data_IF_548087612613
#
_entry.id   IF_548087612613
#
_cell.length_a   1.000
_cell.length_b   1.000
_cell.length_c   1.000
_cell.angle_alpha   90.00
_cell.angle_beta   90.00
_cell.angle_gamma   90.00
#
_symmetry.space_group_name_H-M   'P 1'
#
loop_
_entity.id
_entity.type
_entity.pdbx_description
1 polymer ?
2 non-polymer ?
3 water ?
#
# COMPACT_ATOMS: atom_id res chain seq x y z
N UNK A 11 9.16 -7.02 -12.04
CA UNK A 11 10.21 -6.47 -11.19
C UNK A 11 9.88 -6.70 -9.71
N UNK A 12 10.93 -6.82 -8.90
CA UNK A 12 10.78 -7.14 -7.48
C UNK A 12 11.02 -5.92 -6.61
N UNK A 13 10.53 -6.01 -5.37
CA UNK A 13 10.81 -4.97 -4.38
C UNK A 13 12.26 -5.02 -3.95
N UNK A 14 12.89 -3.87 -3.89
CA UNK A 14 14.30 -3.73 -3.49
C UNK A 14 14.34 -2.96 -2.17
N UNK A 15 14.86 -3.54 -1.10
CA UNK A 15 14.89 -2.82 0.19
C UNK A 15 15.91 -1.69 0.17
N UNK A 16 15.51 -0.55 0.73
CA UNK A 16 16.35 0.64 0.75
C UNK A 16 16.94 0.84 2.15
N UNK A 17 16.17 0.49 3.18
CA UNK A 17 16.59 0.63 4.56
C UNK A 17 17.07 -0.70 5.11
N UNK A 18 17.77 -0.63 6.25
CA UNK A 18 18.29 -1.85 6.86
C UNK A 18 17.17 -2.77 7.33
N UNK A 19 16.07 -2.19 7.83
CA UNK A 19 14.93 -2.99 8.27
C UNK A 19 14.09 -3.51 7.11
N UNK A 20 14.45 -3.19 5.87
CA UNK A 20 13.80 -3.64 4.65
C UNK A 20 12.38 -3.11 4.48
N UNK A 21 11.93 -2.19 5.33
CA UNK A 21 10.55 -1.71 5.25
C UNK A 21 10.38 -0.56 4.26
N UNK A 22 11.41 0.26 4.06
CA UNK A 22 11.43 1.22 2.98
C UNK A 22 11.98 0.53 1.74
N UNK A 23 11.17 0.44 0.68
CA UNK A 23 11.55 -0.35 -0.47
C UNK A 23 11.02 0.29 -1.74
N UNK A 24 11.57 -0.12 -2.88
CA UNK A 24 11.18 0.45 -4.16
C UNK A 24 11.13 -0.62 -5.24
N UNK A 25 10.34 -0.34 -6.26
CA UNK A 25 10.25 -1.15 -7.47
C UNK A 25 10.72 -0.30 -8.64
N UNK A 26 11.77 -0.76 -9.32
CA UNK A 26 12.30 -0.03 -10.46
C UNK A 26 11.37 -0.25 -11.64
N UNK A 27 10.69 0.81 -12.07
CA UNK A 27 9.83 0.76 -13.25
C UNK A 27 10.61 0.99 -14.53
N UNK A 28 11.43 2.04 -14.53
CA UNK A 28 12.31 2.36 -15.65
C UNK A 28 13.71 2.58 -15.12
N UNK A 29 14.67 1.84 -15.65
CA UNK A 29 16.05 1.99 -15.21
C UNK A 29 16.62 3.31 -15.71
N UNK A 30 17.54 3.87 -14.93
CA UNK A 30 18.12 5.15 -15.26
C UNK A 30 18.99 5.09 -16.50
N UNK A 31 19.25 6.27 -17.06
CA UNK A 31 20.06 6.38 -18.26
C UNK A 31 21.55 6.16 -18.00
N UNK A 32 21.97 6.26 -16.74
CA UNK A 32 23.37 6.06 -16.37
C UNK A 32 23.41 5.67 -14.90
N UNK A 33 24.63 5.54 -14.36
CA UNK A 33 24.82 5.16 -12.97
C UNK A 33 25.10 6.36 -12.07
N UNK A 34 24.79 7.57 -12.54
CA UNK A 34 24.94 8.75 -11.72
C UNK A 34 23.83 8.82 -10.68
N UNK A 35 24.20 9.07 -9.43
CA UNK A 35 23.25 9.29 -8.36
C UNK A 35 23.45 10.69 -7.77
N UNK A 36 22.38 11.33 -7.30
CA UNK A 36 22.49 12.72 -6.84
C UNK A 36 23.22 12.81 -5.51
N UNK A 37 24.22 13.68 -5.39
CA UNK A 37 24.88 13.87 -4.10
C UNK A 37 24.01 14.66 -3.13
N UNK A 38 24.33 14.50 -1.84
CA UNK A 38 23.68 15.31 -0.81
C UNK A 38 23.85 16.78 -1.15
N UNK A 39 22.76 17.54 -0.98
CA UNK A 39 22.77 18.95 -1.28
C UNK A 39 22.34 19.33 -2.68
N UNK A 40 22.08 18.34 -3.54
CA UNK A 40 21.63 18.63 -4.90
C UNK A 40 20.21 19.18 -4.89
N UNK A 41 19.93 20.10 -5.80
CA UNK A 41 18.57 20.55 -6.08
C UNK A 41 18.02 19.62 -7.14
N UNK A 42 17.23 18.65 -6.72
CA UNK A 42 16.76 17.58 -7.59
C UNK A 42 15.39 17.90 -8.12
N UNK A 43 15.15 17.52 -9.39
CA UNK A 43 13.88 17.75 -10.07
C UNK A 43 13.25 16.41 -10.39
N UNK A 44 11.96 16.25 -10.01
CA UNK A 44 11.27 14.98 -10.18
C UNK A 44 9.83 15.21 -10.64
N UNK A 45 9.25 14.15 -11.20
CA UNK A 45 7.81 13.96 -11.27
C UNK A 45 7.40 12.97 -10.20
N UNK A 46 6.22 13.16 -9.61
CA UNK A 46 5.76 12.21 -8.63
C UNK A 46 4.24 12.11 -8.61
N UNK A 47 3.77 10.98 -8.10
CA UNK A 47 2.36 10.74 -7.84
C UNK A 47 2.27 9.93 -6.56
N UNK A 48 1.49 10.43 -5.60
CA UNK A 48 1.33 9.79 -4.30
C UNK A 48 -0.04 9.15 -4.17
N UNK A 49 -0.05 7.93 -3.63
CA UNK A 49 -1.29 7.20 -3.39
C UNK A 49 -1.23 6.56 -2.01
N UNK A 50 -2.42 6.27 -1.47
CA UNK A 50 -2.50 5.42 -0.29
C UNK A 50 -2.40 3.95 -0.69
N UNK A 51 -2.32 3.07 0.31
CA UNK A 51 -2.23 1.65 0.01
C UNK A 51 -3.54 1.10 -0.55
N UNK A 52 -4.59 1.90 -0.58
CA UNK A 52 -5.82 1.55 -1.30
C UNK A 52 -5.73 1.89 -2.78
N UNK A 53 -4.66 2.54 -3.22
CA UNK A 53 -4.53 3.01 -4.58
C UNK A 53 -5.03 4.42 -4.83
N UNK A 54 -5.76 5.00 -3.88
CA UNK A 54 -6.34 6.32 -4.09
C UNK A 54 -5.26 7.40 -4.11
N UNK A 55 -5.29 8.23 -5.15
CA UNK A 55 -4.33 9.30 -5.31
C UNK A 55 -4.64 10.46 -4.38
N UNK A 56 -3.61 10.98 -3.70
CA UNK A 56 -3.76 12.16 -2.88
C UNK A 56 -2.99 13.38 -3.38
N UNK A 57 -2.05 13.21 -4.30
CA UNK A 57 -1.32 14.33 -4.88
C UNK A 57 -0.47 13.83 -6.04
N UNK A 58 -0.15 14.75 -6.94
CA UNK A 58 0.79 14.48 -8.02
C UNK A 58 1.37 15.80 -8.51
N UNK A 59 2.68 15.82 -8.74
CA UNK A 59 3.32 17.00 -9.31
C UNK A 59 2.75 17.34 -10.68
N UNK A 60 2.21 16.33 -11.38
CA UNK A 60 1.60 16.59 -12.68
C UNK A 60 0.39 17.51 -12.55
N UNK A 61 -0.29 17.48 -11.41
CA UNK A 61 -1.44 18.37 -11.18
C UNK A 61 -1.05 19.84 -11.22
N UNK A 62 0.24 20.14 -11.09
CA UNK A 62 0.71 21.52 -11.20
C UNK A 62 1.54 21.74 -12.47
N UNK A 63 1.60 20.73 -13.34
CA UNK A 63 2.13 20.92 -14.68
C UNK A 63 3.60 21.22 -14.78
N UNK A 64 4.39 20.91 -13.76
CA UNK A 64 5.83 21.16 -13.78
C UNK A 64 6.48 20.24 -12.76
N UNK A 65 7.79 19.99 -12.89
CA UNK A 65 8.45 19.08 -11.96
C UNK A 65 8.49 19.65 -10.55
N UNK A 66 8.63 18.74 -9.59
CA UNK A 66 8.82 19.11 -8.19
C UNK A 66 10.31 19.18 -7.89
N UNK A 67 10.70 20.22 -7.14
CA UNK A 67 12.11 20.50 -6.87
C UNK A 67 12.32 20.61 -5.37
N UNK A 68 13.32 19.89 -4.86
CA UNK A 68 13.68 19.94 -3.45
C UNK A 68 15.17 19.67 -3.31
N UNK A 69 15.72 20.05 -2.17
CA UNK A 69 17.14 19.88 -1.89
C UNK A 69 17.36 18.57 -1.15
N UNK A 70 18.21 17.70 -1.71
CA UNK A 70 18.40 16.36 -1.18
C UNK A 70 19.28 16.36 0.06
N UNK A 71 18.89 15.59 1.06
CA UNK A 71 19.66 15.46 2.28
C UNK A 71 19.43 16.53 3.32
N UNK A 72 18.74 17.62 2.97
CA UNK A 72 18.53 18.71 3.92
C UNK A 72 17.51 18.35 4.98
N UNK A 73 16.61 17.42 4.71
CA UNK A 73 15.56 17.09 5.65
C UNK A 73 14.29 17.89 5.49
N UNK A 74 14.12 18.58 4.36
CA UNK A 74 12.91 19.36 4.11
C UNK A 74 11.77 18.51 3.57
N UNK A 75 12.03 17.24 3.23
CA UNK A 75 11.00 16.30 2.82
C UNK A 75 11.00 15.14 3.79
N UNK A 76 9.98 14.28 3.66
CA UNK A 76 9.86 13.14 4.56
C UNK A 76 11.06 12.22 4.39
N UNK A 77 11.41 11.53 5.48
CA UNK A 77 12.62 10.70 5.52
C UNK A 77 12.65 9.69 4.37
N UNK A 78 11.51 9.09 4.05
CA UNK A 78 11.48 8.12 2.97
C UNK A 78 11.88 8.70 1.63
N UNK A 79 11.62 9.99 1.41
CA UNK A 79 12.00 10.63 0.15
C UNK A 79 13.49 10.90 0.09
N UNK A 80 14.07 11.42 1.17
CA UNK A 80 15.52 11.64 1.21
C UNK A 80 16.27 10.33 0.95
N UNK A 81 15.90 9.28 1.69
CA UNK A 81 16.57 7.99 1.51
C UNK A 81 16.24 7.36 0.16
N UNK A 82 15.03 7.55 -0.33
CA UNK A 82 14.62 6.91 -1.57
C UNK A 82 15.24 7.53 -2.81
N UNK A 83 15.14 8.86 -2.93
CA UNK A 83 15.66 9.55 -4.10
C UNK A 83 17.18 9.42 -4.16
N UNK A 84 17.84 9.43 -3.00
CA UNK A 84 19.29 9.25 -2.97
C UNK A 84 19.72 7.93 -3.58
N UNK A 85 18.85 6.93 -3.60
CA UNK A 85 19.18 5.63 -4.17
C UNK A 85 18.91 5.56 -5.68
N UNK A 86 18.33 6.60 -6.27
CA UNK A 86 17.91 6.55 -7.66
C UNK A 86 19.02 7.03 -8.60
N UNK A 87 18.98 6.52 -9.83
CA UNK A 87 19.86 6.97 -10.89
C UNK A 87 19.18 8.05 -11.72
N UNK A 88 19.99 8.80 -12.47
CA UNK A 88 19.45 9.80 -13.38
C UNK A 88 18.57 9.13 -14.44
N UNK A 89 17.33 9.60 -14.56
CA UNK A 89 16.38 9.02 -15.48
C UNK A 89 15.57 7.87 -14.93
N UNK A 90 15.92 7.36 -13.75
CA UNK A 90 15.22 6.22 -13.17
C UNK A 90 13.82 6.61 -12.73
N UNK A 91 12.84 5.75 -13.03
CA UNK A 91 11.49 5.89 -12.54
C UNK A 91 11.19 4.68 -11.65
N UNK A 92 10.86 4.95 -10.39
CA UNK A 92 10.64 3.88 -9.43
C UNK A 92 9.37 4.12 -8.62
N UNK A 93 8.93 3.05 -7.98
CA UNK A 93 7.70 3.00 -7.20
C UNK A 93 8.09 2.69 -5.77
N UNK A 94 7.75 3.57 -4.83
CA UNK A 94 8.22 3.47 -3.47
C UNK A 94 7.07 3.10 -2.53
N UNK A 95 7.36 2.22 -1.57
CA UNK A 95 6.47 1.97 -0.44
C UNK A 95 7.13 2.55 0.79
N UNK A 96 6.52 3.59 1.36
CA UNK A 96 7.08 4.38 2.45
C UNK A 96 6.22 4.16 3.68
N UNK A 97 6.70 3.46 4.70
CA UNK A 97 5.90 3.29 5.93
C UNK A 97 5.70 4.63 6.63
N UNK A 98 4.74 4.63 7.56
CA UNK A 98 4.40 5.85 8.27
C UNK A 98 5.60 6.43 9.02
N UNK A 99 6.41 5.56 9.64
CA UNK A 99 7.56 6.10 10.37
C UNK A 99 8.67 6.59 9.43
N UNK A 100 8.52 6.41 8.12
CA UNK A 100 9.36 7.07 7.13
C UNK A 100 8.64 8.22 6.43
N UNK A 101 7.46 8.60 6.93
CA UNK A 101 6.66 9.66 6.33
C UNK A 101 6.16 10.62 7.40
N UNK A 102 4.84 10.69 7.58
CA UNK A 102 4.24 11.61 8.54
C UNK A 102 3.90 10.96 9.87
N UNK A 103 4.21 9.68 10.04
CA UNK A 103 4.06 9.04 11.34
C UNK A 103 2.65 9.08 11.86
N UNK A 104 2.52 9.43 13.15
CA UNK A 104 1.23 9.54 13.82
C UNK A 104 0.49 10.83 13.48
N UNK A 105 1.07 11.68 12.63
CA UNK A 105 0.40 12.90 12.19
C UNK A 105 -0.47 12.62 10.98
N UNK A 106 -1.53 13.41 10.84
CA UNK A 106 -2.41 13.34 9.69
C UNK A 106 -2.32 14.64 8.89
N UNK A 107 -2.50 14.51 7.58
CA UNK A 107 -2.66 15.66 6.70
C UNK A 107 -4.16 15.86 6.48
N UNK A 108 -4.72 17.01 6.86
CA UNK A 108 -6.19 17.14 6.89
C UNK A 108 -6.82 16.92 5.53
N UNK A 109 -7.78 15.98 5.49
CA UNK A 109 -8.53 15.69 4.29
C UNK A 109 -7.83 14.82 3.28
N UNK A 110 -6.56 14.45 3.51
CA UNK A 110 -5.80 13.71 2.51
C UNK A 110 -5.22 12.41 3.06
N UNK A 111 -4.46 12.50 4.14
CA UNK A 111 -3.69 11.35 4.64
C UNK A 111 -4.04 11.10 6.09
N UNK A 112 -4.66 9.97 6.41
CA UNK A 112 -4.95 9.65 7.82
C UNK A 112 -3.68 9.36 8.60
N UNK A 113 -3.82 9.39 9.92
CA UNK A 113 -2.69 9.10 10.80
C UNK A 113 -2.16 7.69 10.55
N UNK A 114 -0.85 7.54 10.69
CA UNK A 114 -0.16 6.24 10.58
C UNK A 114 -0.38 5.59 9.22
N UNK A 115 -0.20 6.38 8.16
CA UNK A 115 -0.46 5.92 6.81
C UNK A 115 0.83 5.52 6.11
N UNK A 116 0.82 4.32 5.51
CA UNK A 116 1.82 3.99 4.51
C UNK A 116 1.54 4.79 3.23
N UNK A 117 2.59 5.33 2.64
CA UNK A 117 2.46 6.12 1.41
C UNK A 117 3.15 5.40 0.27
N UNK A 118 2.48 5.37 -0.88
CA UNK A 118 3.05 4.86 -2.11
C UNK A 118 3.36 6.04 -3.01
N UNK A 119 4.58 6.09 -3.53
CA UNK A 119 5.02 7.17 -4.39
C UNK A 119 5.65 6.62 -5.67
N UNK A 120 5.19 7.13 -6.80
CA UNK A 120 5.82 6.88 -8.09
C UNK A 120 6.67 8.11 -8.43
N UNK A 121 7.99 7.95 -8.37
CA UNK A 121 8.93 9.06 -8.53
C UNK A 121 9.80 8.82 -9.76
N UNK A 122 9.99 9.87 -10.56
CA UNK A 122 10.91 9.83 -11.70
C UNK A 122 11.98 10.90 -11.51
N UNK A 123 13.23 10.46 -11.41
CA UNK A 123 14.36 11.37 -11.20
C UNK A 123 14.76 11.97 -12.54
N UNK A 124 14.41 13.24 -12.74
CA UNK A 124 14.64 13.90 -14.04
C UNK A 124 16.06 14.43 -14.16
N UNK A 125 16.50 15.21 -13.16
CA UNK A 125 17.80 15.87 -13.22
C UNK A 125 18.08 16.46 -11.84
N UNK A 126 19.26 17.07 -11.70
CA UNK A 126 19.61 17.79 -10.49
C UNK A 126 20.70 18.80 -10.81
N UNK A 127 20.84 19.78 -9.93
CA UNK A 127 21.86 20.81 -10.06
C UNK A 127 22.52 21.06 -8.71
N UNK B 11 -12.37 7.11 10.71
CA UNK B 11 -12.04 5.69 10.86
C UNK B 11 -10.53 5.48 10.74
N UNK B 12 -9.83 5.67 11.85
CA UNK B 12 -8.38 5.61 11.87
C UNK B 12 -7.89 4.16 11.90
N UNK B 13 -6.63 3.98 11.52
CA UNK B 13 -5.99 2.68 11.64
C UNK B 13 -5.96 2.24 13.10
N UNK B 14 -6.25 0.97 13.33
CA UNK B 14 -6.25 0.34 14.65
C UNK B 14 -5.11 -0.67 14.67
N UNK B 15 -4.08 -0.49 15.49
CA UNK B 15 -2.97 -1.46 15.51
C UNK B 15 -3.41 -2.79 16.11
N UNK B 16 -2.96 -3.88 15.48
CA UNK B 16 -3.29 -5.22 15.90
C UNK B 16 -2.08 -5.94 16.48
N UNK B 17 -0.95 -5.86 15.79
CA UNK B 17 0.29 -6.47 16.27
C UNK B 17 0.97 -5.54 17.28
N UNK B 18 1.94 -6.09 18.01
CA UNK B 18 2.66 -5.29 18.99
C UNK B 18 3.54 -4.25 18.33
N UNK B 19 4.10 -4.54 17.16
CA UNK B 19 4.94 -3.59 16.44
C UNK B 19 4.14 -2.53 15.70
N UNK B 20 2.82 -2.51 15.85
CA UNK B 20 1.91 -1.53 15.26
C UNK B 20 1.90 -1.59 13.73
N UNK B 21 2.60 -2.55 13.12
CA UNK B 21 2.68 -2.61 11.67
C UNK B 21 1.57 -3.44 11.04
N UNK B 22 1.00 -4.40 11.77
CA UNK B 22 -0.22 -5.08 11.36
C UNK B 22 -1.40 -4.32 11.96
N UNK B 23 -2.28 -3.81 11.10
CA UNK B 23 -3.31 -2.88 11.55
C UNK B 23 -4.57 -3.07 10.71
N UNK B 24 -5.66 -2.45 11.18
CA UNK B 24 -6.92 -2.54 10.47
C UNK B 24 -7.70 -1.24 10.63
N UNK B 25 -8.66 -1.06 9.72
CA UNK B 25 -9.66 -0.01 9.80
C UNK B 25 -11.03 -0.67 9.79
N UNK B 26 -11.86 -0.31 10.76
CA UNK B 26 -13.20 -0.90 10.85
C UNK B 26 -14.11 -0.20 9.84
N UNK B 27 -14.71 -0.98 8.94
CA UNK B 27 -15.67 -0.46 7.98
C UNK B 27 -17.07 -0.57 8.57
N UNK B 28 -17.45 -1.79 8.97
CA UNK B 28 -18.73 -2.06 9.58
C UNK B 28 -18.48 -2.61 10.99
N UNK B 29 -19.08 -1.97 11.98
CA UNK B 29 -18.96 -2.46 13.35
C UNK B 29 -19.72 -3.76 13.51
N UNK B 30 -19.22 -4.60 14.41
CA UNK B 30 -19.84 -5.90 14.64
C UNK B 30 -21.19 -5.76 15.31
N UNK B 31 -22.04 -6.78 15.09
CA UNK B 31 -23.38 -6.77 15.68
C UNK B 31 -23.32 -6.87 17.20
N UNK B 32 -22.37 -7.64 17.72
CA UNK B 32 -22.15 -7.79 19.16
C UNK B 32 -20.67 -7.66 19.45
N UNK B 33 -20.30 -7.83 20.71
CA UNK B 33 -18.92 -7.71 21.16
C UNK B 33 -18.24 -9.08 21.31
N UNK B 34 -18.81 -10.12 20.71
CA UNK B 34 -18.23 -11.46 20.80
C UNK B 34 -17.19 -11.65 19.70
N UNK B 35 -16.03 -12.17 20.08
CA UNK B 35 -14.93 -12.45 19.16
C UNK B 35 -14.73 -13.96 19.01
N UNK B 36 -14.23 -14.41 17.87
CA UNK B 36 -14.06 -15.86 17.66
C UNK B 36 -12.89 -16.39 18.46
N UNK B 37 -13.07 -17.50 19.17
CA UNK B 37 -11.96 -18.10 19.91
C UNK B 37 -11.07 -18.94 19.03
N UNK B 38 -9.87 -19.24 19.54
CA UNK B 38 -8.88 -20.01 18.80
C UNK B 38 -9.40 -21.42 18.55
N UNK B 39 -9.08 -21.98 17.39
CA UNK B 39 -9.55 -23.29 16.99
C UNK B 39 -10.91 -23.33 16.35
N UNK B 40 -11.65 -22.21 16.38
CA UNK B 40 -12.96 -22.16 15.74
C UNK B 40 -12.84 -22.25 14.24
N UNK B 41 -13.83 -22.88 13.61
CA UNK B 41 -13.96 -22.83 12.15
C UNK B 41 -14.70 -21.56 11.79
N UNK B 42 -13.99 -20.62 11.19
CA UNK B 42 -14.48 -19.28 10.89
C UNK B 42 -14.87 -19.21 9.42
N UNK B 43 -15.95 -18.47 9.13
CA UNK B 43 -16.42 -18.27 7.76
C UNK B 43 -16.38 -16.78 7.45
N UNK B 44 -15.68 -16.41 6.37
CA UNK B 44 -15.51 -15.02 6.00
C UNK B 44 -15.71 -14.85 4.50
N UNK B 45 -15.92 -13.59 4.10
CA UNK B 45 -15.75 -13.13 2.73
C UNK B 45 -14.61 -12.13 2.70
N UNK B 46 -13.78 -12.18 1.65
CA UNK B 46 -12.60 -11.35 1.61
C UNK B 46 -12.33 -10.87 0.20
N UNK B 47 -11.60 -9.75 0.12
CA UNK B 47 -11.04 -9.24 -1.12
C UNK B 47 -9.60 -8.82 -0.85
N UNK B 48 -8.68 -9.34 -1.65
CA UNK B 48 -7.26 -9.06 -1.48
C UNK B 48 -6.72 -8.20 -2.62
N UNK B 49 -6.01 -7.15 -2.25
CA UNK B 49 -5.38 -6.24 -3.20
C UNK B 49 -3.94 -5.98 -2.78
N UNK B 50 -3.10 -5.64 -3.76
CA UNK B 50 -1.78 -5.14 -3.46
C UNK B 50 -1.88 -3.66 -3.10
N UNK B 51 -0.76 -3.08 -2.64
CA UNK B 51 -0.80 -1.69 -2.21
C UNK B 51 -0.96 -0.71 -3.36
N UNK B 52 -1.06 -1.20 -4.60
CA UNK B 52 -1.49 -0.39 -5.73
C UNK B 52 -3.01 -0.36 -5.88
N UNK B 53 -3.73 -1.13 -5.07
CA UNK B 53 -5.15 -1.31 -5.25
C UNK B 53 -5.53 -2.41 -6.21
N UNK B 54 -4.56 -3.05 -6.86
CA UNK B 54 -4.84 -4.11 -7.82
C UNK B 54 -5.32 -5.36 -7.10
N UNK B 55 -6.51 -5.84 -7.46
CA UNK B 55 -7.06 -7.03 -6.82
C UNK B 55 -6.32 -8.26 -7.31
N UNK B 56 -5.96 -9.15 -6.37
CA UNK B 56 -5.37 -10.43 -6.75
C UNK B 56 -6.25 -11.63 -6.42
N UNK B 57 -7.25 -11.47 -5.57
CA UNK B 57 -8.16 -12.57 -5.27
C UNK B 57 -9.35 -12.01 -4.47
N UNK B 58 -10.45 -12.74 -4.53
CA UNK B 58 -11.63 -12.41 -3.73
C UNK B 58 -12.49 -13.65 -3.60
N UNK B 59 -13.03 -13.87 -2.40
CA UNK B 59 -13.93 -15.00 -2.19
C UNK B 59 -15.16 -14.88 -3.06
N UNK B 60 -15.56 -13.66 -3.42
CA UNK B 60 -16.69 -13.47 -4.32
C UNK B 60 -16.37 -13.87 -5.76
N UNK B 61 -15.09 -14.12 -6.08
CA UNK B 61 -14.76 -14.66 -7.39
C UNK B 61 -15.17 -16.13 -7.49
N UNK B 62 -15.04 -16.88 -6.40
CA UNK B 62 -15.58 -18.23 -6.36
C UNK B 62 -17.06 -18.25 -5.98
N UNK B 63 -17.58 -17.17 -5.44
CA UNK B 63 -18.98 -17.10 -5.12
C UNK B 63 -19.40 -17.87 -3.88
N UNK B 64 -18.56 -17.91 -2.86
CA UNK B 64 -18.91 -18.56 -1.61
C UNK B 64 -17.90 -18.21 -0.52
N UNK B 65 -18.33 -18.19 0.74
CA UNK B 65 -17.41 -17.80 1.82
C UNK B 65 -16.21 -18.72 1.92
N UNK B 66 -15.12 -18.18 2.45
CA UNK B 66 -13.91 -18.93 2.72
C UNK B 66 -13.93 -19.38 4.17
N UNK B 67 -13.63 -20.66 4.40
CA UNK B 67 -13.70 -21.28 5.72
C UNK B 67 -12.31 -21.76 6.09
N UNK B 68 -11.86 -21.41 7.29
CA UNK B 68 -10.58 -21.86 7.80
C UNK B 68 -10.68 -22.02 9.31
N UNK B 69 -9.68 -22.69 9.89
CA UNK B 69 -9.61 -22.91 11.32
C UNK B 69 -8.69 -21.86 11.94
N UNK B 70 -9.21 -21.11 12.90
CA UNK B 70 -8.54 -19.92 13.41
C UNK B 70 -7.43 -20.27 14.38
N UNK B 71 -6.27 -19.63 14.21
CA UNK B 71 -5.18 -19.75 15.16
C UNK B 71 -4.32 -20.98 15.04
N UNK B 72 -4.48 -21.78 13.98
CA UNK B 72 -3.71 -23.00 13.80
C UNK B 72 -2.57 -22.84 12.81
N UNK B 73 -2.32 -21.63 12.31
CA UNK B 73 -1.30 -21.44 11.30
C UNK B 73 -1.67 -21.94 9.92
N UNK B 74 -2.94 -22.29 9.70
CA UNK B 74 -3.39 -22.73 8.38
C UNK B 74 -3.35 -21.61 7.37
N UNK B 75 -3.50 -20.35 7.82
CA UNK B 75 -3.45 -19.20 6.95
C UNK B 75 -2.26 -18.33 7.33
N UNK B 76 -2.03 -17.25 6.58
CA UNK B 76 -0.94 -16.34 6.90
C UNK B 76 -1.14 -15.75 8.29
N UNK B 77 -0.03 -15.39 8.94
CA UNK B 77 -0.09 -14.92 10.32
C UNK B 77 -0.93 -13.66 10.46
N UNK B 78 -0.91 -12.80 9.44
CA UNK B 78 -1.73 -11.59 9.48
C UNK B 78 -3.21 -11.89 9.55
N UNK B 79 -3.65 -13.02 8.99
CA UNK B 79 -5.05 -13.40 9.07
C UNK B 79 -5.40 -13.99 10.44
N UNK B 80 -4.53 -14.84 10.99
CA UNK B 80 -4.80 -15.42 12.30
C UNK B 80 -4.92 -14.33 13.36
N UNK B 81 -4.02 -13.35 13.34
CA UNK B 81 -4.07 -12.27 14.32
C UNK B 81 -5.19 -11.28 14.03
N UNK B 82 -5.45 -11.00 12.75
CA UNK B 82 -6.44 -10.01 12.37
C UNK B 82 -7.87 -10.47 12.55
N UNK B 83 -8.18 -11.68 12.07
CA UNK B 83 -9.54 -12.20 12.22
C UNK B 83 -9.86 -12.41 13.70
N UNK B 84 -8.86 -12.77 14.51
CA UNK B 84 -9.08 -12.95 15.94
C UNK B 84 -9.56 -11.67 16.61
N UNK B 85 -9.12 -10.51 16.13
CA UNK B 85 -9.49 -9.24 16.74
C UNK B 85 -10.87 -8.76 16.31
N UNK B 86 -11.56 -9.48 15.44
CA UNK B 86 -12.82 -9.01 14.89
C UNK B 86 -13.99 -9.45 15.76
N UNK B 87 -15.10 -8.73 15.61
CA UNK B 87 -16.38 -9.06 16.23
C UNK B 87 -17.28 -9.76 15.23
N UNK B 88 -18.34 -10.39 15.75
CA UNK B 88 -19.32 -11.04 14.90
C UNK B 88 -19.96 -10.03 13.95
N UNK B 89 -19.89 -10.31 12.65
CA UNK B 89 -20.42 -9.43 11.64
C UNK B 89 -19.55 -8.25 11.29
N UNK B 90 -18.37 -8.13 11.90
CA UNK B 90 -17.48 -7.01 11.61
C UNK B 90 -16.90 -7.12 10.22
N UNK B 91 -16.82 -5.99 9.52
CA UNK B 91 -16.11 -5.88 8.26
C UNK B 91 -14.98 -4.87 8.43
N UNK B 92 -13.74 -5.29 8.14
CA UNK B 92 -12.57 -4.47 8.39
C UNK B 92 -11.60 -4.57 7.23
N UNK B 93 -10.75 -3.55 7.13
CA UNK B 93 -9.76 -3.40 6.07
C UNK B 93 -8.39 -3.51 6.72
N UNK B 94 -7.62 -4.51 6.30
CA UNK B 94 -6.35 -4.85 6.94
C UNK B 94 -5.17 -4.46 6.06
N UNK B 95 -4.12 -3.94 6.70
CA UNK B 95 -2.82 -3.78 6.07
C UNK B 95 -1.87 -4.80 6.67
N UNK B 96 -1.40 -5.73 5.84
CA UNK B 96 -0.64 -6.89 6.30
C UNK B 96 0.78 -6.85 5.74
N UNK B 97 1.78 -6.57 6.57
CA UNK B 97 3.16 -6.53 6.06
C UNK B 97 3.62 -7.88 5.54
N UNK B 98 4.70 -7.85 4.76
CA UNK B 98 5.19 -9.06 4.12
C UNK B 98 5.56 -10.13 5.14
N UNK B 99 6.13 -9.72 6.28
CA UNK B 99 6.53 -10.68 7.31
C UNK B 99 5.34 -11.20 8.11
N UNK B 100 4.13 -10.71 7.85
CA UNK B 100 2.89 -11.30 8.34
C UNK B 100 2.12 -12.00 7.22
N UNK B 101 2.72 -12.15 6.04
CA UNK B 101 2.07 -12.76 4.89
C UNK B 101 2.98 -13.82 4.28
N UNK B 102 3.43 -13.59 3.04
CA UNK B 102 4.24 -14.57 2.33
C UNK B 102 5.73 -14.23 2.33
N UNK B 103 6.11 -13.12 2.94
CA UNK B 103 7.52 -12.84 3.14
C UNK B 103 8.28 -12.71 1.84
N UNK B 104 9.46 -13.34 1.81
CA UNK B 104 10.32 -13.28 0.63
C UNK B 104 9.84 -14.19 -0.49
N UNK B 105 8.72 -14.89 -0.31
CA UNK B 105 8.19 -15.78 -1.33
C UNK B 105 7.20 -15.05 -2.21
N UNK B 106 7.18 -15.42 -3.49
CA UNK B 106 6.23 -14.87 -4.43
C UNK B 106 5.13 -15.90 -4.72
N UNK B 107 3.96 -15.39 -5.08
CA UNK B 107 2.89 -16.21 -5.66
C UNK B 107 2.94 -16.00 -7.16
N UNK B 108 3.21 -17.04 -7.96
CA UNK B 108 3.48 -16.84 -9.39
C UNK B 108 2.41 -16.04 -10.11
N UNK B 109 2.84 -15.00 -10.81
CA UNK B 109 1.96 -14.16 -11.60
C UNK B 109 0.93 -13.38 -10.81
N UNK B 110 1.05 -13.35 -9.48
CA UNK B 110 0.01 -12.73 -8.65
C UNK B 110 0.61 -11.78 -7.63
N UNK B 111 1.48 -12.30 -6.77
CA UNK B 111 2.01 -11.53 -5.65
C UNK B 111 3.53 -11.57 -5.68
N UNK B 112 4.19 -10.45 -5.97
CA UNK B 112 5.66 -10.43 -5.96
C UNK B 112 6.21 -10.68 -4.56
N UNK B 113 7.48 -11.06 -4.51
CA UNK B 113 8.14 -11.28 -3.24
C UNK B 113 8.14 -10.01 -2.40
N UNK B 114 8.01 -10.20 -1.08
CA UNK B 114 8.09 -9.11 -0.10
C UNK B 114 6.95 -8.11 -0.26
N UNK B 115 5.76 -8.61 -0.62
CA UNK B 115 4.62 -7.74 -0.87
C UNK B 115 3.82 -7.52 0.39
N UNK B 116 3.48 -6.25 0.64
CA UNK B 116 2.41 -5.93 1.59
C UNK B 116 1.07 -6.29 0.96
N UNK B 117 0.18 -6.88 1.75
CA UNK B 117 -1.13 -7.28 1.27
C UNK B 117 -2.22 -6.48 2.00
N UNK B 118 -3.18 -5.97 1.24
CA UNK B 118 -4.38 -5.35 1.78
C UNK B 118 -5.53 -6.36 1.67
N UNK B 119 -6.30 -6.49 2.75
CA UNK B 119 -7.44 -7.41 2.78
C UNK B 119 -8.64 -6.72 3.39
N UNK B 120 -9.76 -6.73 2.68
CA UNK B 120 -11.07 -6.50 3.26
C UNK B 120 -11.61 -7.86 3.73
N UNK B 121 -11.96 -7.95 5.01
CA UNK B 121 -12.48 -9.19 5.58
C UNK B 121 -13.78 -8.90 6.31
N UNK B 122 -14.79 -9.71 6.06
CA UNK B 122 -16.05 -9.67 6.80
C UNK B 122 -16.22 -11.01 7.52
N UNK B 123 -16.28 -10.95 8.84
CA UNK B 123 -16.47 -12.16 9.65
C UNK B 123 -17.95 -12.52 9.66
N UNK B 124 -18.30 -13.60 8.97
CA UNK B 124 -19.70 -13.96 8.81
C UNK B 124 -20.23 -14.73 10.03
N UNK B 125 -19.60 -15.85 10.35
CA UNK B 125 -19.93 -16.60 11.56
C UNK B 125 -18.76 -17.52 11.88
N UNK B 126 -18.79 -18.08 13.09
CA UNK B 126 -17.81 -19.07 13.50
C UNK B 126 -18.50 -20.12 14.35
N UNK B 127 -18.08 -21.38 14.17
CA UNK B 127 -18.60 -22.48 14.94
C UNK B 127 -17.46 -23.21 15.66
N UNK C 11 10.16 -44.00 -27.29
CA UNK C 11 10.31 -42.96 -26.28
C UNK C 11 10.00 -43.51 -24.88
N UNK C 12 11.04 -43.62 -24.07
CA UNK C 12 10.94 -44.25 -22.76
C UNK C 12 10.95 -43.21 -21.65
N UNK C 13 10.41 -43.59 -20.50
CA UNK C 13 10.40 -42.72 -19.33
C UNK C 13 11.83 -42.44 -18.88
N UNK C 14 12.13 -41.17 -18.65
CA UNK C 14 13.42 -40.72 -18.15
C UNK C 14 13.23 -40.31 -16.69
N UNK C 15 13.94 -40.92 -15.75
CA UNK C 15 13.77 -40.53 -14.35
C UNK C 15 14.41 -39.19 -14.06
N UNK C 16 13.72 -38.39 -13.25
CA UNK C 16 14.19 -37.07 -12.84
C UNK C 16 14.63 -37.06 -11.38
N UNK C 17 13.78 -37.57 -10.50
CA UNK C 17 14.13 -37.65 -9.09
C UNK C 17 15.08 -38.82 -8.84
N UNK C 18 15.72 -38.79 -7.67
CA UNK C 18 16.63 -39.86 -7.31
C UNK C 18 15.89 -41.17 -7.07
N UNK C 19 14.68 -41.10 -6.51
CA UNK C 19 13.88 -42.31 -6.31
C UNK C 19 13.22 -42.80 -7.60
N UNK C 20 13.41 -42.09 -8.71
CA UNK C 20 12.97 -42.46 -10.05
C UNK C 20 11.46 -42.47 -10.21
N UNK C 21 10.70 -41.93 -9.25
CA UNK C 21 9.25 -41.85 -9.41
C UNK C 21 8.80 -40.60 -10.14
N UNK C 22 9.57 -39.52 -10.05
CA UNK C 22 9.35 -38.36 -10.89
C UNK C 22 10.06 -38.57 -12.22
N UNK C 23 9.29 -38.62 -13.31
CA UNK C 23 9.83 -39.02 -14.59
C UNK C 23 9.15 -38.25 -15.72
N UNK C 24 9.83 -38.19 -16.86
CA UNK C 24 9.30 -37.48 -18.01
C UNK C 24 9.62 -38.26 -19.28
N UNK C 25 8.81 -37.99 -20.31
CA UNK C 25 9.08 -38.42 -21.68
C UNK C 25 9.23 -37.17 -22.54
N UNK C 26 10.31 -37.10 -23.29
CA UNK C 26 10.57 -35.92 -24.13
C UNK C 26 9.75 -36.03 -25.40
N UNK C 27 8.82 -35.10 -25.59
CA UNK C 27 8.01 -35.08 -26.80
C UNK C 27 8.74 -34.38 -27.93
N UNK C 28 9.30 -33.21 -27.64
CA UNK C 28 10.07 -32.42 -28.59
C UNK C 28 11.38 -32.03 -27.92
N UNK C 29 12.50 -32.37 -28.54
CA UNK C 29 13.81 -32.06 -27.96
C UNK C 29 14.07 -30.55 -28.00
N UNK C 30 14.86 -30.09 -27.05
CA UNK C 30 15.16 -28.67 -26.99
C UNK C 30 15.99 -28.19 -28.16
N UNK C 31 15.80 -26.93 -28.53
CA UNK C 31 16.55 -26.32 -29.62
C UNK C 31 18.01 -26.07 -29.26
N UNK C 32 18.40 -26.25 -27.99
CA UNK C 32 19.78 -26.10 -27.57
C UNK C 32 19.95 -26.87 -26.27
N UNK C 33 21.21 -26.98 -25.83
CA UNK C 33 21.55 -27.76 -24.65
C UNK C 33 21.54 -26.93 -23.36
N UNK C 34 21.21 -25.64 -23.44
CA UNK C 34 21.19 -24.80 -22.26
C UNK C 34 19.96 -25.07 -21.42
N UNK C 35 20.15 -25.11 -20.10
CA UNK C 35 19.08 -25.36 -19.15
C UNK C 35 18.91 -24.16 -18.22
N UNK C 36 17.68 -23.92 -17.74
CA UNK C 36 17.45 -22.76 -16.89
C UNK C 36 18.05 -22.95 -15.50
N UNK C 37 18.89 -22.03 -15.05
CA UNK C 37 19.43 -22.13 -13.69
C UNK C 37 18.38 -21.75 -12.66
N UNK C 38 18.70 -22.05 -11.39
CA UNK C 38 17.80 -21.69 -10.31
C UNK C 38 17.67 -20.16 -10.24
N UNK C 39 16.49 -19.70 -9.81
CA UNK C 39 16.21 -18.28 -9.77
C UNK C 39 15.81 -17.68 -11.09
N UNK C 40 15.72 -18.47 -12.16
CA UNK C 40 15.29 -17.97 -13.46
C UNK C 40 13.79 -17.74 -13.47
N UNK C 41 13.37 -16.72 -14.21
CA UNK C 41 11.94 -16.46 -14.43
C UNK C 41 11.57 -17.15 -15.73
N UNK C 42 11.08 -18.38 -15.62
CA UNK C 42 10.79 -19.20 -16.79
C UNK C 42 9.35 -19.00 -17.23
N UNK C 43 9.12 -19.06 -18.53
CA UNK C 43 7.80 -19.01 -19.13
C UNK C 43 7.52 -20.34 -19.80
N UNK C 44 6.37 -20.95 -19.49
CA UNK C 44 6.01 -22.24 -20.03
C UNK C 44 4.58 -22.20 -20.54
N UNK C 45 4.25 -23.20 -21.36
CA UNK C 45 2.87 -23.58 -21.64
C UNK C 45 2.68 -25.00 -21.14
N UNK C 46 1.56 -25.27 -20.50
CA UNK C 46 1.35 -26.58 -19.89
C UNK C 46 -0.08 -27.05 -20.10
N UNK C 47 -0.25 -28.37 -19.97
CA UNK C 47 -1.55 -29.01 -19.94
C UNK C 47 -1.53 -30.06 -18.84
N UNK C 48 -2.52 -29.99 -17.94
CA UNK C 48 -2.60 -30.88 -16.81
C UNK C 48 -3.73 -31.89 -16.98
N UNK C 49 -3.40 -33.16 -16.75
CA UNK C 49 -4.36 -34.24 -16.83
C UNK C 49 -4.21 -35.16 -15.64
N UNK C 50 -5.31 -35.81 -15.26
CA UNK C 50 -5.24 -36.87 -14.28
C UNK C 50 -4.81 -38.17 -14.95
N UNK C 51 -4.55 -39.20 -14.13
CA UNK C 51 -4.12 -40.48 -14.66
C UNK C 51 -5.20 -41.18 -15.48
N UNK C 52 -6.43 -40.68 -15.47
CA UNK C 52 -7.47 -41.14 -16.37
C UNK C 52 -7.41 -40.46 -17.74
N UNK C 53 -6.48 -39.52 -17.93
CA UNK C 53 -6.43 -38.74 -19.13
C UNK C 53 -7.33 -37.51 -19.13
N UNK C 54 -8.13 -37.31 -18.09
CA UNK C 54 -9.03 -36.17 -18.04
C UNK C 54 -8.24 -34.90 -17.77
N UNK C 55 -8.39 -33.91 -18.64
CA UNK C 55 -7.71 -32.63 -18.48
C UNK C 55 -8.39 -31.80 -17.40
N UNK C 56 -7.59 -31.25 -16.48
CA UNK C 56 -8.11 -30.35 -15.47
C UNK C 56 -7.63 -28.90 -15.63
N UNK C 57 -6.66 -28.64 -16.51
CA UNK C 57 -6.14 -27.30 -16.68
C UNK C 57 -5.24 -27.25 -17.90
N UNK C 58 -5.12 -26.06 -18.49
CA UNK C 58 -4.24 -25.85 -19.64
C UNK C 58 -4.02 -24.36 -19.83
N UNK C 59 -2.75 -23.94 -19.81
CA UNK C 59 -2.43 -22.54 -20.09
C UNK C 59 -2.70 -22.18 -21.54
N UNK C 60 -2.66 -23.16 -22.45
CA UNK C 60 -2.96 -22.89 -23.85
C UNK C 60 -4.42 -22.52 -24.05
N UNK C 61 -5.32 -23.06 -23.22
CA UNK C 61 -6.72 -22.68 -23.32
C UNK C 61 -6.97 -21.26 -22.82
N UNK C 62 -6.10 -20.75 -21.94
CA UNK C 62 -6.17 -19.37 -21.48
C UNK C 62 -5.35 -18.42 -22.34
N UNK C 63 -4.49 -18.94 -23.21
CA UNK C 63 -3.70 -18.09 -24.08
C UNK C 63 -2.64 -17.26 -23.40
N UNK C 64 -2.28 -17.59 -22.16
CA UNK C 64 -1.23 -16.87 -21.45
C UNK C 64 -0.19 -17.86 -20.95
N UNK C 65 1.10 -17.63 -21.21
CA UNK C 65 2.12 -18.50 -20.65
C UNK C 65 2.19 -18.36 -19.14
N UNK C 66 2.49 -19.47 -18.47
CA UNK C 66 2.66 -19.48 -17.03
C UNK C 66 4.10 -19.10 -16.69
N UNK C 67 4.26 -18.15 -15.77
CA UNK C 67 5.56 -17.59 -15.43
C UNK C 67 5.80 -17.74 -13.94
N UNK C 68 6.95 -18.31 -13.57
CA UNK C 68 7.32 -18.47 -12.17
C UNK C 68 8.84 -18.49 -12.06
N UNK C 69 9.32 -18.26 -10.85
CA UNK C 69 10.75 -18.29 -10.56
C UNK C 69 11.16 -19.70 -10.18
N UNK C 70 12.10 -20.27 -10.94
CA UNK C 70 12.43 -21.68 -10.83
C UNK C 70 13.26 -21.98 -9.58
N UNK C 71 12.94 -23.09 -8.93
CA UNK C 71 13.73 -23.57 -7.80
C UNK C 71 13.50 -22.87 -6.50
N UNK C 72 12.46 -22.03 -6.39
CA UNK C 72 12.18 -21.30 -5.16
C UNK C 72 10.99 -21.84 -4.39
N UNK C 73 10.39 -22.94 -4.86
CA UNK C 73 9.22 -23.48 -4.19
C UNK C 73 7.93 -22.76 -4.46
N UNK C 74 7.89 -21.92 -5.50
CA UNK C 74 6.67 -21.21 -5.87
C UNK C 74 5.63 -22.14 -6.47
N UNK C 75 6.05 -23.31 -6.94
CA UNK C 75 5.15 -24.29 -7.52
C UNK C 75 5.43 -25.64 -6.84
N UNK C 76 4.63 -26.64 -7.21
CA UNK C 76 4.77 -27.95 -6.59
C UNK C 76 6.16 -28.51 -6.86
N UNK C 77 6.60 -29.40 -5.97
CA UNK C 77 7.98 -29.89 -6.00
C UNK C 77 8.30 -30.57 -7.34
N UNK C 78 7.34 -31.29 -7.91
CA UNK C 78 7.57 -31.94 -9.18
C UNK C 78 7.84 -30.97 -10.31
N UNK C 79 7.25 -29.76 -10.23
CA UNK C 79 7.46 -28.79 -11.28
C UNK C 79 8.85 -28.15 -11.19
N UNK C 80 9.29 -27.79 -9.99
CA UNK C 80 10.63 -27.23 -9.82
C UNK C 80 11.69 -28.21 -10.34
N UNK C 81 11.60 -29.47 -9.92
CA UNK C 81 12.57 -30.46 -10.38
C UNK C 81 12.39 -30.78 -11.86
N UNK C 82 11.14 -30.88 -12.32
CA UNK C 82 10.89 -31.24 -13.71
C UNK C 82 11.36 -30.18 -14.69
N UNK C 83 10.95 -28.93 -14.46
CA UNK C 83 11.34 -27.85 -15.37
C UNK C 83 12.85 -27.61 -15.31
N UNK C 84 13.47 -27.90 -14.16
CA UNK C 84 14.92 -27.76 -14.06
C UNK C 84 15.65 -28.71 -15.01
N UNK C 85 15.04 -29.85 -15.34
CA UNK C 85 15.67 -30.82 -16.22
C UNK C 85 15.47 -30.51 -17.70
N UNK C 86 14.68 -29.50 -18.03
CA UNK C 86 14.33 -29.25 -19.43
C UNK C 86 15.32 -28.29 -20.07
N UNK C 87 15.36 -28.33 -21.40
CA UNK C 87 16.12 -27.39 -22.21
C UNK C 87 15.17 -26.43 -22.92
N UNK C 88 15.74 -25.34 -23.43
CA UNK C 88 14.92 -24.33 -24.08
C UNK C 88 14.23 -24.91 -25.31
N UNK C 89 12.92 -24.70 -25.40
CA UNK C 89 12.13 -25.25 -26.48
C UNK C 89 11.73 -26.70 -26.29
N UNK C 90 12.19 -27.36 -25.24
CA UNK C 90 11.82 -28.75 -24.99
C UNK C 90 10.36 -28.84 -24.57
N UNK C 91 9.68 -29.87 -25.05
CA UNK C 91 8.32 -30.20 -24.65
C UNK C 91 8.30 -31.63 -24.14
N UNK C 92 7.93 -31.82 -22.89
CA UNK C 92 8.00 -33.13 -22.25
C UNK C 92 6.70 -33.45 -21.52
N UNK C 93 6.53 -34.75 -21.24
CA UNK C 93 5.34 -35.30 -20.59
C UNK C 93 5.77 -35.87 -19.24
N UNK C 94 5.31 -35.27 -18.15
CA UNK C 94 5.75 -35.60 -16.81
C UNK C 94 4.69 -36.40 -16.06
N UNK C 95 5.14 -37.44 -15.35
CA UNK C 95 4.34 -38.13 -14.35
C UNK C 95 4.80 -37.65 -12.98
N UNK C 96 3.90 -37.00 -12.25
CA UNK C 96 4.25 -36.37 -10.97
C UNK C 96 3.51 -37.08 -9.83
N UNK C 97 4.20 -37.83 -8.98
CA UNK C 97 3.52 -38.47 -7.85
C UNK C 97 2.93 -37.45 -6.91
N UNK C 98 1.94 -37.90 -6.12
CA UNK C 98 1.21 -36.98 -5.26
C UNK C 98 2.11 -36.30 -4.24
N UNK C 99 3.13 -37.01 -3.74
CA UNK C 99 4.04 -36.38 -2.79
C UNK C 99 4.98 -35.39 -3.45
N UNK C 100 5.07 -35.38 -4.78
CA UNK C 100 5.74 -34.32 -5.52
C UNK C 100 4.77 -33.24 -5.96
N UNK C 101 3.52 -33.28 -5.50
CA UNK C 101 2.51 -32.31 -5.87
C UNK C 101 1.76 -31.84 -4.63
N UNK C 102 0.48 -32.19 -4.53
CA UNK C 102 -0.37 -31.68 -3.45
C UNK C 102 -0.57 -32.67 -2.31
N UNK C 103 -0.08 -33.90 -2.43
CA UNK C 103 -0.12 -34.82 -1.31
C UNK C 103 -1.52 -35.25 -0.94
N UNK C 104 -1.80 -35.27 0.35
CA UNK C 104 -3.09 -35.70 0.86
C UNK C 104 -4.15 -34.61 0.78
N UNK C 105 -3.83 -33.44 0.23
CA UNK C 105 -4.78 -32.35 0.10
C UNK C 105 -5.48 -32.44 -1.25
N UNK C 106 -6.78 -32.16 -1.25
CA UNK C 106 -7.58 -32.15 -2.46
C UNK C 106 -7.96 -30.73 -2.83
N UNK C 107 -8.04 -30.46 -4.12
CA UNK C 107 -8.59 -29.22 -4.65
C UNK C 107 -10.03 -29.53 -5.10
N UNK C 108 -11.05 -28.96 -4.45
CA UNK C 108 -12.42 -29.39 -4.74
C UNK C 108 -12.80 -29.20 -6.20
N UNK C 109 -13.48 -30.21 -6.75
CA UNK C 109 -13.93 -30.17 -8.13
C UNK C 109 -12.82 -30.19 -9.15
N UNK C 110 -11.61 -30.58 -8.77
CA UNK C 110 -10.49 -30.52 -9.70
C UNK C 110 -9.49 -31.64 -9.42
N UNK C 111 -8.82 -31.59 -8.27
CA UNK C 111 -7.79 -32.57 -7.95
C UNK C 111 -8.17 -33.33 -6.68
N UNK C 112 -8.49 -34.61 -6.77
CA UNK C 112 -8.78 -35.40 -5.57
C UNK C 112 -7.53 -35.59 -4.73
N UNK C 113 -7.73 -36.05 -3.50
CA UNK C 113 -6.61 -36.27 -2.60
C UNK C 113 -5.74 -37.42 -3.10
N UNK C 114 -4.43 -37.29 -2.85
CA UNK C 114 -3.44 -38.31 -3.20
C UNK C 114 -3.40 -38.58 -4.70
N UNK C 115 -3.54 -37.53 -5.49
CA UNK C 115 -3.63 -37.66 -6.95
C UNK C 115 -2.25 -37.57 -7.58
N UNK C 116 -1.94 -38.56 -8.43
CA UNK C 116 -0.85 -38.42 -9.37
C UNK C 116 -1.26 -37.45 -10.47
N UNK C 117 -0.38 -36.52 -10.80
CA UNK C 117 -0.67 -35.51 -11.82
C UNK C 117 0.22 -35.72 -13.03
N UNK C 118 -0.39 -35.69 -14.21
CA UNK C 118 0.32 -35.77 -15.48
C UNK C 118 0.35 -34.39 -16.11
N UNK C 119 1.55 -33.94 -16.51
CA UNK C 119 1.72 -32.61 -17.08
C UNK C 119 2.51 -32.71 -18.38
N UNK C 120 1.99 -32.09 -19.42
CA UNK C 120 2.75 -31.77 -20.61
C UNK C 120 3.23 -30.33 -20.46
N UNK C 121 4.54 -30.12 -20.55
CA UNK C 121 5.14 -28.81 -20.28
C UNK C 121 6.10 -28.48 -21.42
N UNK C 122 5.95 -27.28 -21.98
CA UNK C 122 6.87 -26.75 -22.98
C UNK C 122 7.59 -25.54 -22.38
N UNK C 123 8.91 -25.63 -22.28
CA UNK C 123 9.73 -24.53 -21.78
C UNK C 123 9.94 -23.52 -22.91
N UNK C 124 9.29 -22.36 -22.80
CA UNK C 124 9.37 -21.37 -23.86
C UNK C 124 10.66 -20.57 -23.79
N UNK C 125 10.97 -20.01 -22.63
CA UNK C 125 12.14 -19.14 -22.46
C UNK C 125 12.31 -18.87 -20.96
N UNK C 126 13.34 -18.11 -20.63
CA UNK C 126 13.49 -17.61 -19.27
C UNK C 126 14.30 -16.33 -19.30
N UNK C 127 14.09 -15.52 -18.27
CA UNK C 127 14.79 -14.25 -18.12
C UNK C 127 15.42 -14.16 -16.73
N UNK D 11 -16.60 45.42 18.95
CA UNK D 11 -16.02 45.06 17.65
C UNK D 11 -14.53 45.43 17.60
N UNK D 12 -13.86 45.30 18.74
CA UNK D 12 -12.42 45.56 18.84
C UNK D 12 -11.62 44.28 18.66
N UNK D 13 -10.32 44.45 18.44
CA UNK D 13 -9.40 43.32 18.33
C UNK D 13 -9.03 42.84 19.72
N UNK D 14 -9.43 41.62 20.06
CA UNK D 14 -9.11 41.01 21.35
C UNK D 14 -7.91 40.08 21.14
N UNK D 15 -6.79 40.30 21.82
CA UNK D 15 -5.63 39.42 21.64
C UNK D 15 -5.91 38.01 22.13
N UNK D 16 -5.27 37.05 21.48
CA UNK D 16 -5.44 35.64 21.79
C UNK D 16 -4.17 35.04 22.39
N UNK D 17 -3.01 35.40 21.85
CA UNK D 17 -1.74 34.87 22.31
C UNK D 17 -1.14 35.75 23.40
N UNK D 18 -0.16 35.20 24.12
CA UNK D 18 0.48 35.94 25.19
C UNK D 18 1.25 37.14 24.66
N UNK D 19 1.84 37.04 23.47
CA UNK D 19 2.60 38.15 22.91
C UNK D 19 1.72 39.22 22.29
N UNK D 20 0.39 39.09 22.39
CA UNK D 20 -0.62 40.07 22.00
C UNK D 20 -0.75 40.23 20.48
N UNK D 21 0.02 39.49 19.68
CA UNK D 21 0.02 39.71 18.24
C UNK D 21 -0.95 38.83 17.48
N UNK D 22 -1.31 37.67 18.03
CA UNK D 22 -2.41 36.88 17.49
C UNK D 22 -3.71 37.36 18.11
N UNK D 23 -4.69 37.70 17.26
CA UNK D 23 -5.91 38.30 17.78
C UNK D 23 -7.07 37.99 16.84
N UNK D 24 -8.28 38.13 17.37
CA UNK D 24 -9.49 37.86 16.62
C UNK D 24 -10.51 38.96 16.89
N UNK D 25 -11.55 38.97 16.07
CA UNK D 25 -12.71 39.85 16.23
C UNK D 25 -13.95 38.99 15.99
N UNK D 26 -14.82 38.92 16.99
CA UNK D 26 -16.00 38.06 16.90
C UNK D 26 -17.05 38.75 16.03
N UNK D 27 -17.38 38.13 14.91
CA UNK D 27 -18.41 38.65 14.02
C UNK D 27 -19.80 38.19 14.44
N UNK D 28 -19.98 36.88 14.58
CA UNK D 28 -21.21 36.27 15.06
C UNK D 28 -20.89 35.45 16.29
N UNK D 29 -21.46 35.82 17.43
CA UNK D 29 -21.15 35.16 18.68
C UNK D 29 -21.73 33.75 18.70
N UNK D 30 -21.08 32.87 19.47
CA UNK D 30 -21.57 31.52 19.61
C UNK D 30 -22.82 31.44 20.44
N UNK D 31 -23.57 30.36 20.23
CA UNK D 31 -24.83 30.16 20.94
C UNK D 31 -24.59 29.66 22.36
N UNK D 32 -23.69 28.70 22.53
CA UNK D 32 -23.35 28.15 23.83
C UNK D 32 -21.92 28.52 24.20
N UNK D 33 -21.55 28.18 25.43
CA UNK D 33 -20.21 28.45 25.94
C UNK D 33 -19.26 27.29 25.72
N UNK D 34 -19.71 26.21 25.10
CA UNK D 34 -18.86 25.04 24.90
C UNK D 34 -17.81 25.32 23.82
N UNK D 35 -16.53 25.01 24.16
CA UNK D 35 -15.36 25.12 23.29
C UNK D 35 -15.01 23.75 22.72
N UNK D 36 -14.46 23.71 21.51
CA UNK D 36 -14.00 22.43 20.96
C UNK D 36 -12.79 21.92 21.70
N UNK D 37 -12.87 20.73 22.28
CA UNK D 37 -11.72 20.19 23.03
C UNK D 37 -10.60 19.75 22.11
N UNK D 38 -9.41 19.63 22.69
CA UNK D 38 -8.25 19.19 21.93
C UNK D 38 -8.47 17.77 21.43
N UNK D 39 -7.94 17.48 20.24
CA UNK D 39 -8.13 16.19 19.61
C UNK D 39 -9.46 16.00 18.92
N UNK D 40 -10.40 16.92 19.08
CA UNK D 40 -11.69 16.80 18.41
C UNK D 40 -11.55 17.14 16.93
N UNK D 41 -12.42 16.54 16.12
CA UNK D 41 -12.40 16.73 14.67
C UNK D 41 -13.42 17.82 14.35
N UNK D 42 -12.92 19.02 14.07
CA UNK D 42 -13.75 20.20 13.89
C UNK D 42 -13.97 20.44 12.40
N UNK D 43 -15.13 21.04 12.09
CA UNK D 43 -15.48 21.40 10.72
C UNK D 43 -15.73 22.90 10.67
N UNK D 44 -15.08 23.57 9.71
CA UNK D 44 -15.18 25.02 9.59
C UNK D 44 -15.35 25.41 8.13
N UNK D 45 -15.80 26.66 7.93
CA UNK D 45 -15.69 27.37 6.68
C UNK D 45 -14.80 28.58 6.90
N UNK D 46 -13.94 28.88 5.92
CA UNK D 46 -12.98 29.95 6.10
C UNK D 46 -12.79 30.73 4.81
N UNK D 47 -12.43 32.00 4.97
CA UNK D 47 -11.98 32.87 3.89
C UNK D 47 -10.66 33.49 4.32
N UNK D 48 -9.64 33.38 3.48
CA UNK D 48 -8.31 33.89 3.77
C UNK D 48 -7.95 35.03 2.85
N UNK D 49 -7.40 36.10 3.43
CA UNK D 49 -7.00 37.28 2.68
C UNK D 49 -5.68 37.80 3.23
N UNK D 50 -4.98 38.56 2.40
CA UNK D 50 -3.81 39.28 2.87
C UNK D 50 -4.24 40.58 3.53
N UNK D 51 -3.28 41.27 4.16
CA UNK D 51 -3.59 42.54 4.80
C UNK D 51 -4.02 43.61 3.81
N UNK D 52 -3.88 43.37 2.51
CA UNK D 52 -4.41 44.26 1.48
C UNK D 52 -5.87 43.97 1.18
N UNK D 53 -6.47 42.94 1.77
CA UNK D 53 -7.81 42.52 1.45
C UNK D 53 -7.90 41.51 0.31
N UNK D 54 -6.83 41.32 -0.46
CA UNK D 54 -6.86 40.38 -1.57
C UNK D 54 -7.08 38.97 -1.07
N UNK D 55 -8.08 38.30 -1.63
CA UNK D 55 -8.42 36.94 -1.24
C UNK D 55 -7.49 35.95 -1.92
N UNK D 56 -7.06 34.93 -1.17
CA UNK D 56 -6.28 33.84 -1.73
C UNK D 56 -6.94 32.47 -1.60
N UNK D 57 -7.92 32.32 -0.71
CA UNK D 57 -8.58 31.03 -0.56
C UNK D 57 -9.91 31.24 0.16
N UNK D 58 -10.83 30.31 -0.09
CA UNK D 58 -12.11 30.27 0.60
C UNK D 58 -12.75 28.90 0.40
N UNK D 59 -13.08 28.23 1.51
CA UNK D 59 -13.76 26.94 1.42
C UNK D 59 -15.15 27.07 0.83
N UNK D 60 -15.76 28.25 0.95
CA UNK D 60 -17.08 28.48 0.36
C UNK D 60 -17.04 28.35 -1.16
N UNK D 61 -15.94 28.76 -1.78
CA UNK D 61 -15.82 28.63 -3.23
C UNK D 61 -15.80 27.17 -3.65
N UNK D 62 -15.30 26.29 -2.80
CA UNK D 62 -15.32 24.85 -3.06
C UNK D 62 -16.59 24.17 -2.59
N UNK D 63 -17.44 24.88 -1.83
CA UNK D 63 -18.66 24.28 -1.33
C UNK D 63 -18.46 23.14 -0.37
N UNK D 64 -17.26 23.01 0.21
CA UNK D 64 -16.94 21.93 1.12
C UNK D 64 -16.31 22.52 2.38
N UNK D 65 -16.72 22.09 3.57
CA UNK D 65 -16.08 22.56 4.79
C UNK D 65 -14.73 21.90 5.01
N UNK D 66 -13.85 22.64 5.70
CA UNK D 66 -12.53 22.14 6.05
C UNK D 66 -12.61 21.39 7.37
N UNK D 67 -11.99 20.21 7.42
CA UNK D 67 -12.05 19.34 8.59
C UNK D 67 -10.63 19.02 9.02
N UNK D 68 -10.30 19.29 10.28
CA UNK D 68 -8.99 18.95 10.82
C UNK D 68 -9.13 18.63 12.30
N UNK D 69 -8.13 17.93 12.82
CA UNK D 69 -8.08 17.57 14.23
C UNK D 69 -7.43 18.71 15.01
N UNK D 70 -8.18 19.29 15.93
CA UNK D 70 -7.74 20.49 16.64
C UNK D 70 -6.65 20.16 17.65
N UNK D 71 -5.58 20.94 17.62
CA UNK D 71 -4.53 20.87 18.63
C UNK D 71 -3.37 19.95 18.32
N UNK D 72 -3.35 19.31 17.16
CA UNK D 72 -2.33 18.33 16.81
C UNK D 72 -1.27 18.89 15.87
N UNK D 73 -1.34 20.17 15.53
CA UNK D 73 -0.39 20.75 14.59
C UNK D 73 -0.63 20.39 13.15
N UNK D 74 -1.87 20.01 12.79
CA UNK D 74 -2.19 19.69 11.41
C UNK D 74 -2.30 20.93 10.54
N UNK D 75 -2.45 22.11 11.15
CA UNK D 75 -2.60 23.38 10.45
C UNK D 75 -1.58 24.35 11.03
N UNK D 76 -1.58 25.57 10.49
CA UNK D 76 -0.68 26.60 11.00
C UNK D 76 -1.03 26.93 12.44
N UNK D 77 -0.02 27.37 13.20
CA UNK D 77 -0.19 27.54 14.64
C UNK D 77 -1.28 28.55 14.97
N UNK D 78 -1.38 29.62 14.19
CA UNK D 78 -2.44 30.58 14.42
C UNK D 78 -3.84 29.98 14.34
N UNK D 79 -4.00 28.97 13.47
CA UNK D 79 -5.30 28.31 13.35
C UNK D 79 -5.60 27.43 14.57
N UNK D 80 -4.59 26.69 15.05
CA UNK D 80 -4.80 25.83 16.22
C UNK D 80 -5.22 26.66 17.43
N UNK D 81 -4.48 27.73 17.72
CA UNK D 81 -4.82 28.59 18.85
C UNK D 81 -6.13 29.32 18.61
N UNK D 82 -6.38 29.76 17.37
CA UNK D 82 -7.56 30.56 17.10
C UNK D 82 -8.85 29.77 17.18
N UNK D 83 -8.88 28.58 16.58
CA UNK D 83 -10.09 27.77 16.60
C UNK D 83 -10.37 27.25 18.01
N UNK D 84 -9.32 27.03 18.80
CA UNK D 84 -9.49 26.60 20.18
C UNK D 84 -10.28 27.62 21.00
N UNK D 85 -10.11 28.91 20.70
CA UNK D 85 -10.78 29.96 21.45
C UNK D 85 -12.24 30.15 21.04
N UNK D 86 -12.66 29.54 19.94
CA UNK D 86 -14.00 29.78 19.41
C UNK D 86 -15.03 28.92 20.14
N UNK D 87 -16.29 29.19 19.86
CA UNK D 87 -17.42 28.43 20.38
C UNK D 87 -18.24 27.90 19.21
N UNK D 88 -19.15 26.97 19.53
CA UNK D 88 -19.96 26.34 18.49
C UNK D 88 -20.84 27.38 17.81
N UNK D 89 -20.78 27.43 16.49
CA UNK D 89 -21.51 28.40 15.71
C UNK D 89 -20.87 29.77 15.60
N UNK D 90 -19.80 30.01 16.34
CA UNK D 90 -19.13 31.30 16.29
C UNK D 90 -18.42 31.50 14.95
N UNK D 91 -18.51 32.71 14.42
CA UNK D 91 -17.70 33.13 13.29
C UNK D 91 -16.89 34.35 13.72
N UNK D 92 -15.58 34.30 13.48
CA UNK D 92 -14.69 35.36 13.92
C UNK D 92 -13.70 35.71 12.81
N UNK D 93 -13.05 36.85 12.98
CA UNK D 93 -12.10 37.39 12.02
C UNK D 93 -10.74 37.43 12.68
N UNK D 94 -9.79 36.68 12.13
CA UNK D 94 -8.48 36.48 12.75
C UNK D 94 -7.39 37.20 11.96
N UNK D 95 -6.45 37.79 12.70
CA UNK D 95 -5.22 38.35 12.15
C UNK D 95 -4.07 37.48 12.65
N UNK D 96 -3.41 36.78 11.74
CA UNK D 96 -2.42 35.76 12.08
C UNK D 96 -1.06 36.25 11.59
N UNK D 97 -0.12 36.58 12.49
CA UNK D 97 1.21 37.00 12.04
C UNK D 97 1.95 35.89 11.30
N UNK D 98 2.99 36.29 10.59
CA UNK D 98 3.75 35.33 9.78
C UNK D 98 4.37 34.24 10.63
N UNK D 99 4.84 34.57 11.83
CA UNK D 99 5.45 33.55 12.67
C UNK D 99 4.41 32.60 13.26
N UNK D 100 3.12 32.92 13.18
CA UNK D 100 2.05 31.99 13.50
C UNK D 100 1.51 31.28 12.27
N UNK D 101 2.10 31.52 11.10
CA UNK D 101 1.66 30.88 9.86
C UNK D 101 2.85 30.27 9.13
N UNK D 102 3.15 30.77 7.94
CA UNK D 102 4.16 30.17 7.09
C UNK D 102 5.53 30.84 7.20
N UNK D 103 5.65 31.90 7.99
CA UNK D 103 6.96 32.48 8.26
C UNK D 103 7.60 33.11 7.04
N UNK D 104 8.90 32.90 6.89
CA UNK D 104 9.66 33.43 5.78
C UNK D 104 9.43 32.68 4.48
N UNK D 105 8.63 31.62 4.50
CA UNK D 105 8.36 30.82 3.32
C UNK D 105 7.21 31.41 2.52
N UNK D 106 7.35 31.41 1.20
CA UNK D 106 6.34 31.94 0.30
C UNK D 106 5.58 30.81 -0.37
N UNK D 107 4.29 31.03 -0.60
CA UNK D 107 3.46 30.14 -1.42
C UNK D 107 3.33 30.80 -2.79
N UNK D 108 3.95 30.25 -3.83
CA UNK D 108 4.01 30.96 -5.13
C UNK D 108 2.63 31.30 -5.67
N UNK D 109 2.40 32.59 -5.88
CA UNK D 109 1.15 33.08 -6.41
C UNK D 109 0.07 33.34 -5.39
N UNK D 110 0.21 32.85 -4.16
CA UNK D 110 -0.83 32.97 -3.15
C UNK D 110 -0.36 33.79 -1.96
N UNK D 111 0.70 33.36 -1.26
CA UNK D 111 1.13 34.02 -0.03
C UNK D 111 2.59 34.42 -0.12
N UNK D 112 2.90 35.71 -0.16
CA UNK D 112 4.31 36.14 -0.16
C UNK D 112 4.99 35.80 1.15
N UNK D 113 6.33 35.86 1.12
CA UNK D 113 7.11 35.56 2.32
C UNK D 113 6.83 36.58 3.41
N UNK D 114 6.83 36.10 4.66
CA UNK D 114 6.62 36.94 5.84
C UNK D 114 5.29 37.70 5.75
N UNK D 115 4.24 36.98 5.37
CA UNK D 115 2.91 37.57 5.21
C UNK D 115 2.10 37.43 6.49
N UNK D 116 1.43 38.51 6.88
CA UNK D 116 0.35 38.43 7.84
C UNK D 116 -0.90 37.95 7.13
N UNK D 117 -1.59 36.98 7.73
CA UNK D 117 -2.76 36.35 7.11
C UNK D 117 -4.01 36.74 7.87
N UNK D 118 -5.04 37.17 7.14
CA UNK D 118 -6.36 37.45 7.69
C UNK D 118 -7.29 36.30 7.35
N UNK D 119 -7.94 35.74 8.37
CA UNK D 119 -8.87 34.63 8.19
C UNK D 119 -10.19 34.94 8.85
N UNK D 120 -11.28 34.78 8.11
CA UNK D 120 -12.63 34.69 8.66
C UNK D 120 -12.98 33.22 8.79
N UNK D 121 -13.17 32.75 10.02
CA UNK D 121 -13.41 31.33 10.30
C UNK D 121 -14.74 31.19 11.01
N UNK D 122 -15.57 30.26 10.53
CA UNK D 122 -16.85 29.94 11.16
C UNK D 122 -16.81 28.50 11.64
N UNK D 123 -16.89 28.31 12.95
CA UNK D 123 -16.87 26.96 13.54
C UNK D 123 -18.26 26.35 13.41
N UNK D 124 -18.38 25.34 12.55
CA UNK D 124 -19.68 24.72 12.29
C UNK D 124 -20.03 23.69 13.36
N UNK D 125 -19.16 22.70 13.55
CA UNK D 125 -19.42 21.60 14.47
C UNK D 125 -18.11 20.86 14.71
N UNK D 126 -18.16 19.85 15.58
CA UNK D 126 -17.02 19.00 15.81
C UNK D 126 -17.51 17.65 16.31
N UNK D 127 -16.65 16.65 16.18
CA UNK D 127 -16.97 15.30 16.66
C UNK D 127 -15.76 14.67 17.33
#
# INVERSE_FOLDING_TARGET
MAHHHHHHMSTDWIPISQDQRLKKKIITAGSSDEQPPIGSKVSVHYTGTLTSGKKFDSSLDRGQPFVFTLGKGEVIRGWDLGVKSMKKGEKSYFEIPSDYAYGNNAIPGLIPANSTLMFEIELLSWK
MAHHHHHHMSTDWIPISQDQRLKKKIITAGSSDEQPPIGSKVSVHYTGTLTSGKKFDSSLDRGQPFVFTLGKGEVIRGWDLGVKSMKKGEKSYFEIPSDYAYGNNAIPGLIPANSTLMFEIELLSWK
MAHHHHHHMSTDWIPISQDQRLKKKIITAGSSDEQPPIGSKVSVHYTGTLTSGKKFDSSLDRGQPFVFTLGKGEVIRGWDLGVKSMKKGEKSYFEIPSDYAYGNNAIPGLIPANSTLMFEIELLSWK
MAHHHHHHMSTDWIPISQDQRLKKKIITAGSSDEQPPIGSKVSVHYTGTLTSGKKFDSSLDRGQPFVFTLGKGEVIRGWDLGVKSMKKGEKSYFEIPSDYAYGNNAIPGLIPANSTLMFEIELLSWK
#
